data_IF_113697798173
#
_entry.id   IF_113697798173
#
_cell.length_a   1.000
_cell.length_b   1.000
_cell.length_c   1.000
_cell.angle_alpha   90.00
_cell.angle_beta   90.00
_cell.angle_gamma   90.00
#
_symmetry.space_group_name_H-M   'P 1'
#
loop_
_entity.id
_entity.type
_entity.pdbx_description
1 polymer ?
#
# COMPACT_ATOMS: atom_id res chain seq x y z
N UNK A 1 4.56 13.75 1.44
CA UNK A 1 6.15 12.83 0.11
C UNK A 1 5.56 11.84 0.29
N UNK A 2 5.68 10.72 -0.45
CA UNK A 2 6.11 9.15 -0.53
C UNK A 2 7.15 8.31 -1.05
N UNK A 3 7.94 7.69 -0.18
CA UNK A 3 8.85 7.30 -0.38
C UNK A 3 9.17 5.90 0.05
N UNK A 4 10.12 5.14 -0.69
CA UNK A 4 10.13 3.52 -0.43
C UNK A 4 11.46 3.64 -0.23
N UNK A 5 11.60 2.67 1.10
CA UNK A 5 12.76 2.53 1.52
C UNK A 5 12.93 0.81 1.00
N UNK A 6 14.28 0.25 0.98
CA UNK A 6 14.54 -0.99 0.13
C UNK A 6 16.38 -1.21 0.54
N UNK A 7 16.90 -2.44 0.90
CA UNK A 7 18.09 -3.37 0.90
C UNK A 7 19.41 -2.10 -0.10
N UNK A 8 20.13 -2.15 0.33
CA UNK A 8 21.06 -1.70 -0.14
C UNK A 8 21.08 -2.29 -2.01
N UNK A 9 21.51 -1.05 -2.73
CA UNK A 9 21.93 -1.77 -3.93
C UNK A 9 20.14 -2.35 -4.60
N UNK A 10 18.69 -2.56 -4.06
CA UNK A 10 17.95 -2.43 -4.92
C UNK A 10 17.14 -1.21 -5.25
N UNK A 11 17.42 -0.27 -4.77
CA UNK A 11 16.53 1.16 -4.46
C UNK A 11 15.47 1.26 -6.14
N UNK A 12 15.89 0.95 -7.08
CA UNK A 12 15.19 1.16 -8.41
C UNK A 12 14.31 -0.21 -8.33
N UNK A 13 14.37 -0.85 -7.66
CA UNK A 13 12.90 -2.10 -7.78
C UNK A 13 11.81 -1.45 -6.76
N UNK A 14 12.01 -0.21 -6.10
CA UNK A 14 11.03 0.50 -5.53
C UNK A 14 10.02 1.53 -6.43
N UNK A 15 11.07 1.96 -7.74
CA UNK A 15 9.80 2.74 -8.52
C UNK A 15 8.86 2.48 -8.73
N UNK A 16 8.36 1.81 -9.07
CA UNK A 16 6.87 1.48 -9.28
C UNK A 16 5.78 1.12 -8.17
N UNK A 17 6.15 0.89 -7.50
CA UNK A 17 5.62 1.16 -5.70
C UNK A 17 5.38 2.10 -5.44
N UNK A 18 6.90 3.28 -6.10
CA UNK A 18 6.16 4.87 -5.36
C UNK A 18 5.46 5.12 -6.63
N UNK A 19 5.40 5.11 -7.58
CA UNK A 19 4.32 5.50 -8.69
C UNK A 19 2.98 5.11 -8.17
N UNK A 20 2.65 3.84 -7.95
CA UNK A 20 1.23 3.09 -7.21
C UNK A 20 1.07 4.22 -6.14
N UNK A 21 1.67 4.26 -5.17
CA UNK A 21 1.51 4.64 -3.47
C UNK A 21 0.69 6.54 -4.05
N UNK A 22 1.71 6.96 -5.01
CA UNK A 22 1.54 8.44 -5.14
C UNK A 22 0.50 8.79 -5.95
N UNK A 23 -0.28 7.88 -7.04
CA UNK A 23 -1.62 7.82 -7.86
C UNK A 23 -2.67 7.47 -6.74
N UNK A 24 -2.18 6.34 -6.12
CA UNK A 24 -3.30 5.91 -5.19
C UNK A 24 -3.76 6.90 -3.71
N UNK A 25 -2.75 7.51 -3.43
CA UNK A 25 -2.86 8.44 -2.17
C UNK A 25 -3.80 9.68 -2.81
N UNK A 26 -4.02 10.62 -4.46
CA UNK A 26 -3.98 11.42 -5.04
C UNK A 26 -5.51 10.58 -5.09
N UNK A 27 -5.80 9.68 -5.46
CA UNK A 27 -7.13 9.17 -5.68
C UNK A 27 -7.88 9.09 -4.23
N UNK A 28 -7.80 8.35 -3.64
CA UNK A 28 -7.91 8.25 -1.91
C UNK A 28 -8.44 9.79 -1.52
N UNK A 29 -7.36 10.47 -1.45
CA UNK A 29 -8.02 12.37 -1.21
C UNK A 29 -8.94 12.47 -1.62
N UNK A 30 -9.23 12.41 -3.37
CA UNK A 30 -10.25 13.03 -3.97
C UNK A 30 -12.05 11.87 -3.99
N UNK A 31 -11.78 10.58 -3.63
CA UNK A 31 -12.80 9.40 -3.55
C UNK A 31 -13.19 9.55 -2.29
N UNK A 32 -12.63 10.02 -0.76
CA UNK A 32 -13.17 9.66 0.40
C UNK A 32 -13.39 11.48 0.69
N UNK A 33 -13.05 12.49 0.00
CA UNK A 33 -13.45 13.75 0.38
C UNK A 33 -12.90 14.13 1.81
N UNK A 34 -11.60 13.72 2.16
CA UNK A 34 -10.42 13.64 3.25
C UNK A 34 -9.35 13.13 3.00
N UNK A 35 -8.25 14.23 3.11
CA UNK A 35 -7.18 14.52 2.86
C UNK A 35 -6.54 13.63 3.90
N UNK A 36 -5.27 13.01 3.58
CA UNK A 36 -4.73 12.28 4.25
C UNK A 36 -3.73 12.62 5.17
N UNK A 37 -3.90 12.66 6.46
CA UNK A 37 -3.59 13.61 7.43
C UNK A 37 -2.12 13.75 7.99
N UNK A 38 -1.22 12.75 7.59
CA UNK A 38 0.38 12.95 7.66
C UNK A 38 0.74 13.55 6.59
N UNK A 39 2.40 14.61 6.87
CA UNK A 39 3.20 14.82 5.96
C UNK A 39 3.80 13.77 5.05
N UNK A 40 4.18 12.83 5.24
CA UNK A 40 4.59 11.53 4.45
C UNK A 40 3.99 10.82 4.68
N UNK A 41 4.13 9.64 3.74
CA UNK A 41 3.91 7.98 3.34
C UNK A 41 5.42 7.20 3.07
N UNK A 42 5.74 6.59 3.90
CA UNK A 42 6.47 5.46 3.97
C UNK A 42 6.33 4.17 3.39
N UNK A 43 7.02 3.29 2.50
CA UNK A 43 6.99 1.82 2.33
C UNK A 43 8.34 1.54 2.63
N UNK A 44 8.23 0.30 3.25
CA UNK A 44 9.30 -0.32 3.95
C UNK A 44 9.16 -1.32 2.94
N UNK A 45 10.43 -1.85 2.68
CA UNK A 45 10.73 -3.63 2.16
C UNK A 45 11.30 -4.47 3.28
N UNK A 46 10.39 -5.41 3.91
CA UNK A 46 11.22 -6.16 4.53
C UNK A 46 11.64 -7.45 4.43
N UNK A 47 12.93 -8.02 4.74
CA UNK A 47 13.49 -9.08 4.06
C UNK A 47 12.34 -10.41 4.85
N UNK A 48 12.49 -10.60 5.78
CA UNK A 48 11.62 -11.46 6.63
C UNK A 48 10.16 -10.84 7.43
N UNK A 49 8.96 -11.30 6.72
CA UNK A 49 7.68 -10.82 6.84
C UNK A 49 6.66 -11.74 7.11
N UNK A 50 6.14 -12.47 7.73
CA UNK A 50 5.42 -13.38 7.94
C UNK A 50 4.57 -13.21 7.01
N UNK A 51 3.45 -11.74 7.09
CA UNK A 51 2.44 -11.02 6.24
C UNK A 51 3.03 -10.84 4.91
N UNK A 52 1.94 -10.54 4.29
CA UNK A 52 2.33 -9.60 2.67
C UNK A 52 2.82 -8.33 2.93
N UNK A 53 2.01 -7.38 3.79
CA UNK A 53 2.17 -6.43 4.37
C UNK A 53 1.22 -5.81 5.48
N UNK A 54 1.39 -4.51 6.35
CA UNK A 54 0.93 -3.74 7.33
C UNK A 54 1.11 -2.62 7.15
N UNK A 55 -0.33 -2.41 7.77
CA UNK A 55 -0.48 -1.20 7.50
C UNK A 55 -0.16 0.70 7.85
N UNK A 56 0.98 -0.40 8.90
CA UNK A 56 1.62 1.08 10.39
C UNK A 56 1.06 2.25 9.46
N UNK A 57 0.83 3.31 10.35
CA UNK A 57 0.49 4.25 10.00
C UNK A 57 1.31 5.58 9.52
N UNK A 58 1.58 6.17 8.08
CA UNK A 58 2.43 6.63 7.52
C UNK A 58 4.06 5.75 7.36
N UNK A 59 4.02 4.65 7.47
CA UNK A 59 5.30 3.70 8.12
C UNK A 59 4.93 2.48 7.70
N UNK A 60 4.17 2.00 6.50
CA UNK A 60 3.72 0.68 5.79
C UNK A 60 5.00 -0.27 5.10
N UNK A 61 4.66 -1.74 6.48
CA UNK A 61 5.70 -2.47 5.83
C UNK A 61 5.30 -3.49 4.96
N UNK A 62 5.74 -4.06 3.84
CA UNK A 62 5.76 -4.83 2.90
C UNK A 62 7.17 -6.22 2.77
N UNK A 63 6.53 -7.03 2.88
CA UNK A 63 7.35 -8.36 2.42
C UNK A 63 7.90 -7.73 1.04
N UNK A 64 8.99 -8.14 0.75
CA UNK A 64 9.80 -8.08 -0.57
C UNK A 64 9.39 -8.04 -1.79
N UNK A 65 8.80 -9.22 -1.57
CA UNK A 65 7.94 -9.66 -3.05
C UNK A 65 6.74 -9.17 -3.01
N UNK A 66 6.45 -8.02 -2.02
CA UNK A 66 4.75 -7.39 -2.32
C UNK A 66 5.04 -6.18 -2.75
N UNK A 67 6.61 -5.49 -2.51
CA UNK A 67 6.88 -4.10 -2.85
C UNK A 67 7.96 -3.95 -3.72
N UNK A 68 8.54 -4.71 -4.09
CA UNK A 68 9.89 -4.37 -5.35
C UNK A 68 9.41 -5.17 -6.15
N UNK A 69 9.85 -4.22 -7.53
CA UNK A 69 9.72 -4.58 -9.01
C UNK A 69 11.23 -4.76 -9.91
N UNK A 70 11.70 -6.25 -9.82
CA UNK A 70 12.44 -6.06 -11.06
C UNK A 70 11.97 -6.19 -12.57
N UNK A 71 12.49 -5.49 -13.20
CA UNK A 71 11.68 -4.70 -14.30
C UNK A 71 12.68 -6.12 -15.32
N UNK A 72 13.50 -7.15 -14.98
CA UNK A 72 13.97 -7.92 -15.96
C UNK A 72 13.52 -9.35 -15.44
N UNK A 73 13.31 -9.50 -14.03
CA UNK A 73 12.50 -11.01 -13.28
C UNK A 73 10.64 -10.85 -12.92
N UNK A 74 10.04 -9.64 -13.20
CA UNK A 74 8.97 -9.64 -12.44
C UNK A 74 8.02 -9.83 -13.92
N UNK A 75 7.40 -10.40 -13.20
CA UNK A 75 5.85 -10.81 -13.90
C UNK A 75 4.63 -9.84 -14.41
N UNK A 76 4.09 -9.49 -15.34
CA UNK A 76 3.12 -8.93 -15.30
C UNK A 76 1.94 -9.03 -14.32
N UNK A 77 1.63 -10.16 -14.03
CA UNK A 77 0.86 -10.77 -12.93
C UNK A 77 1.57 -10.31 -11.51
N UNK A 78 2.68 -10.69 -11.10
CA UNK A 78 3.29 -10.27 -10.25
C UNK A 78 3.37 -9.07 -9.88
N UNK A 79 3.60 -8.02 -11.17
CA UNK A 79 3.45 -6.23 -10.98
C UNK A 79 1.67 -5.50 -10.40
N UNK A 80 1.08 -6.25 -11.23
CA UNK A 80 -0.22 -6.53 -10.81
C UNK A 80 -0.89 -6.71 -9.01
N UNK A 81 -0.31 -7.93 -8.58
CA UNK A 81 -0.37 -8.09 -7.52
C UNK A 81 0.42 -7.42 -6.59
N UNK A 82 0.98 -6.82 -6.97
CA UNK A 82 2.25 -5.43 -5.92
C UNK A 82 1.64 -4.34 -6.17
N UNK A 83 1.04 -3.89 -6.93
CA UNK A 83 -0.02 -2.98 -7.43
C UNK A 83 -1.41 -2.87 -6.54
N UNK A 84 -1.64 -3.84 -6.08
CA UNK A 84 -2.63 -4.63 -5.40
C UNK A 84 -2.82 -4.18 -4.03
N UNK A 85 -1.66 -4.85 -3.58
CA UNK A 85 -1.29 -5.06 -2.36
C UNK A 85 -1.25 -3.27 -1.79
N UNK A 86 -0.31 -2.39 -2.49
CA UNK A 86 -0.09 -1.51 -2.65
C UNK A 86 -1.12 -0.31 -2.39
N UNK A 87 -2.33 -0.91 -3.06
CA UNK A 87 -3.33 -0.14 -3.27
C UNK A 87 -3.94 -0.80 -1.68
N UNK A 88 -3.88 -1.87 -1.21
CA UNK A 88 -4.69 -2.37 0.00
C UNK A 88 -4.10 -1.60 1.24
N UNK A 89 -2.68 -1.85 1.37
CA UNK A 89 -2.05 -0.97 2.66
C UNK A 89 -2.66 0.78 2.86
N UNK A 90 -2.70 1.52 1.38
CA UNK A 90 -2.88 2.57 1.36
C UNK A 90 -4.82 2.83 1.81
N UNK A 91 -5.42 1.99 1.68
CA UNK A 91 -7.17 1.97 1.71
C UNK A 91 -6.59 1.76 3.45
N UNK A 92 -6.38 1.40 4.23
CA UNK A 92 -6.67 1.32 5.80
C UNK A 92 -5.88 2.64 5.94
N UNK A 93 -5.11 3.75 5.97
CA UNK A 93 -5.08 5.04 5.71
C UNK A 93 -6.25 5.70 6.03
N UNK A 94 -7.14 5.27 5.85
CA UNK A 94 -8.87 5.74 6.28
C UNK A 94 -9.63 4.71 6.65
N UNK A 95 -9.34 3.36 6.35
CA UNK A 95 -10.41 2.35 6.65
C UNK A 95 -9.62 1.10 7.37
N UNK A 96 -8.82 1.93 8.87
CA UNK A 96 -8.46 1.05 9.64
C UNK A 96 -7.51 2.00 11.28
N UNK A 97 -7.00 2.93 10.26
CA UNK A 97 -6.02 4.25 10.62
C UNK A 97 -6.56 5.31 11.40
N UNK A 98 -7.30 5.90 10.38
CA UNK A 98 -8.23 7.14 10.61
C UNK A 98 -10.11 6.48 11.30
N UNK A 99 -10.17 5.64 10.81
CA UNK A 99 -11.28 4.69 11.31
C UNK A 99 -11.17 3.68 11.78
N UNK A 100 -11.65 2.92 13.25
CA UNK A 100 -10.86 1.83 13.40
C UNK A 100 -11.71 1.27 13.83
N UNK A 101 -12.16 0.09 13.78
CA UNK A 101 -13.36 -1.12 14.46
C UNK A 101 -13.21 -1.17 16.14
N UNK A 102 -14.08 -0.92 16.50
CA UNK A 102 -14.45 -0.98 18.11
C UNK A 102 -13.61 -2.51 18.62
N UNK A 103 -14.06 -3.80 18.16
CA UNK A 103 -13.65 -4.93 17.97
C UNK A 103 -13.17 -5.84 17.71
N UNK A 104 -12.64 -6.40 17.48
CA UNK A 104 -11.93 -7.77 16.41
C UNK A 104 -13.09 -8.52 15.62
N UNK A 105 -13.57 -8.66 16.17
CA UNK A 105 -15.10 -8.98 15.97
C UNK A 105 -15.64 -8.29 14.45
N UNK A 106 -15.36 -7.30 14.64
CA UNK A 106 -15.62 -6.24 13.22
C UNK A 106 -14.48 -5.88 12.29
N UNK A 107 -13.74 -6.49 12.74
CA UNK A 107 -12.58 -6.30 11.78
C UNK A 107 -12.32 -6.37 10.32
N UNK A 108 -13.58 -7.20 9.43
CA UNK A 108 -13.60 -6.67 8.17
C UNK A 108 -14.34 -5.10 7.72
N UNK A 109 -14.12 -4.35 8.88
CA UNK A 109 -14.54 -2.65 8.84
C UNK A 109 -13.76 -2.55 7.55
N UNK A 110 -11.92 -3.15 8.31
CA UNK A 110 -11.10 -2.75 7.87
C UNK A 110 -10.54 -3.47 6.55
N UNK A 111 -10.68 -4.37 6.73
CA UNK A 111 -10.23 -5.83 6.24
C UNK A 111 -11.06 -5.47 5.19
N UNK A 112 -12.39 -5.84 4.94
CA UNK A 112 -13.33 -5.80 3.82
C UNK A 112 -13.30 -4.52 2.70
N UNK A 113 -13.40 -3.30 3.73
CA UNK A 113 -12.94 -2.00 2.79
C UNK A 113 -12.20 -1.37 2.19
N UNK A 114 -10.90 -1.83 2.91
CA UNK A 114 -8.94 -2.38 2.22
C UNK A 114 -9.63 -2.83 0.83
N UNK A 115 -10.05 -4.11 0.65
CA UNK A 115 -10.25 -4.90 -0.12
C UNK A 115 -11.02 -4.47 -1.37
N UNK A 116 -12.23 -3.56 -0.85
CA UNK A 116 -13.38 -3.23 -1.53
C UNK A 116 -12.28 -1.87 -2.65
N UNK A 117 -11.82 -1.47 -1.77
CA UNK A 117 -10.91 -0.22 -2.23
C UNK A 117 -9.80 -0.59 -2.93
N UNK A 118 -9.19 -1.73 -2.95
CA UNK A 118 -8.08 -1.97 -3.52
C UNK A 118 -8.39 -2.23 -5.20
N UNK A 119 -9.71 -2.67 -5.66
CA UNK A 119 -10.46 -2.58 -6.84
C UNK A 119 -10.65 -1.25 -7.74
N UNK A 120 -11.27 -0.36 -6.66
CA UNK A 120 -11.66 1.00 -6.63
C UNK A 120 -9.69 1.46 -7.47
N UNK A 121 -9.34 1.52 -7.15
CA UNK A 121 -7.71 2.29 -7.13
C UNK A 121 -7.28 1.37 -8.49
N UNK A 122 -7.34 -0.07 -8.56
CA UNK A 122 -7.07 -0.81 -9.42
C UNK A 122 -7.69 -0.40 -11.14
N UNK A 123 -8.84 -0.23 -11.12
CA UNK A 123 -9.14 0.58 -11.94
C UNK A 123 -9.15 1.91 -12.81
N UNK A 124 -8.25 2.55 -12.02
CA UNK A 124 -8.14 4.09 -12.08
C UNK A 124 -7.04 4.40 -12.51
N UNK A 125 -5.87 3.19 -11.98
CA UNK A 125 -4.41 3.54 -12.14
C UNK A 125 -3.96 3.21 -13.54
#
# INVERSE_FOLDING_TARGET
>A
PCRVYAPKGTIKQGEFSLGVCTRTLDLFNTVFDTPYPLPKMDMVSVADFDAGAMENRGLVTYRTSCLMVDEATTTQASKQWIASVVAHELAYQWFGNLVTMEWWSDLWLNEGFATCNTMISLFNL
#
